data_IF_624620239570
#
_entry.id   IF_624620239570
#
_cell.length_a   1.000
_cell.length_b   1.000
_cell.length_c   1.000
_cell.angle_alpha   90.00
_cell.angle_beta   90.00
_cell.angle_gamma   90.00
#
_symmetry.space_group_name_H-M   'P 1'
#
loop_
_entity.id
_entity.type
_entity.pdbx_description
1 polymer ?
#
# COMPACT_ATOMS: atom_id res chain seq x y z
N UNK A 1 46.22 -40.25 5.99
CA UNK A 1 46.31 -39.41 7.23
C UNK A 1 45.16 -38.74 7.54
N UNK A 2 43.97 -39.39 8.95
CA UNK A 2 43.19 -38.55 9.27
C UNK A 2 43.27 -37.70 10.19
N UNK A 3 43.14 -36.20 10.03
CA UNK A 3 43.72 -35.42 10.46
C UNK A 3 41.65 -34.88 11.18
N UNK A 4 42.08 -35.40 12.85
CA UNK A 4 40.97 -34.65 13.72
C UNK A 4 41.38 -33.15 14.04
N UNK A 5 40.36 -32.48 13.20
CA UNK A 5 40.53 -31.38 13.58
C UNK A 5 39.66 -30.72 14.84
N UNK A 6 40.23 -31.01 16.12
CA UNK A 6 40.00 -30.84 17.54
C UNK A 6 39.43 -29.25 17.43
N UNK A 7 38.33 -28.78 17.37
CA UNK A 7 37.72 -27.68 17.55
C UNK A 7 37.83 -27.14 18.88
N UNK A 8 38.64 -26.11 19.41
CA UNK A 8 39.10 -25.39 20.29
C UNK A 8 37.69 -25.83 21.27
N UNK A 9 37.37 -26.18 22.68
CA UNK A 9 36.27 -25.69 23.40
C UNK A 9 35.97 -24.77 23.35
N UNK A 10 36.54 -23.77 23.81
CA UNK A 10 36.09 -22.32 23.49
C UNK A 10 35.39 -21.95 22.83
N UNK A 11 35.58 -22.27 21.31
CA UNK A 11 35.15 -21.75 19.89
C UNK A 11 33.81 -22.79 19.96
N UNK A 12 33.82 -23.76 20.22
CA UNK A 12 32.43 -24.20 20.62
C UNK A 12 31.26 -23.70 21.31
N UNK A 13 31.49 -23.57 22.58
CA UNK A 13 30.94 -22.93 23.45
C UNK A 13 30.24 -21.39 23.50
N UNK A 14 31.19 -20.64 22.13
CA UNK A 14 30.69 -19.50 21.71
C UNK A 14 30.34 -19.35 20.55
N UNK A 15 30.15 -20.59 19.84
CA UNK A 15 29.06 -20.40 18.73
C UNK A 15 27.74 -20.93 19.22
N UNK A 16 27.91 -22.01 20.45
CA UNK A 16 26.21 -22.47 20.84
C UNK A 16 25.84 -21.21 21.21
N UNK A 17 26.66 -20.35 22.14
CA UNK A 17 25.98 -19.22 23.10
C UNK A 17 25.38 -18.27 21.66
N UNK A 18 25.91 -17.96 20.54
CA UNK A 18 25.41 -16.84 19.60
C UNK A 18 24.18 -17.98 18.77
N UNK A 19 24.08 -18.44 18.68
CA UNK A 19 23.20 -19.77 18.25
C UNK A 19 21.97 -19.39 18.99
N UNK A 20 21.83 -19.56 20.38
CA UNK A 20 21.02 -19.64 21.54
C UNK A 20 20.40 -18.10 21.57
N UNK A 21 21.24 -17.21 21.80
CA UNK A 21 21.13 -15.48 21.56
C UNK A 21 20.20 -15.32 20.27
N UNK A 22 20.52 -15.48 19.10
CA UNK A 22 20.00 -15.45 17.79
C UNK A 22 18.57 -15.93 17.97
N UNK A 23 18.07 -17.24 18.38
CA UNK A 23 17.30 -17.97 17.93
C UNK A 23 16.26 -17.53 19.98
N UNK A 24 16.75 -16.58 20.23
CA UNK A 24 15.91 -16.16 21.90
C UNK A 24 14.94 -14.75 20.96
N UNK A 25 16.26 -13.84 20.35
CA UNK A 25 15.99 -12.66 19.93
C UNK A 25 14.78 -12.91 18.58
N UNK A 26 15.29 -14.08 17.50
CA UNK A 26 14.09 -14.34 16.63
C UNK A 26 12.51 -14.53 17.51
N UNK A 27 12.74 -15.11 18.12
CA UNK A 27 11.54 -15.74 19.11
C UNK A 27 10.57 -14.85 19.70
N UNK A 28 11.50 -13.72 20.28
CA UNK A 28 11.12 -12.27 21.01
C UNK A 28 9.84 -11.34 19.71
N UNK A 29 10.42 -11.29 18.41
CA UNK A 29 10.43 -10.18 17.90
C UNK A 29 8.84 -10.83 16.99
N UNK A 30 8.70 -12.39 16.64
CA UNK A 30 7.34 -12.99 16.71
C UNK A 30 6.42 -13.13 17.93
N UNK A 31 6.65 -13.09 19.13
CA UNK A 31 5.73 -12.86 19.93
C UNK A 31 5.29 -10.87 20.27
N UNK A 32 6.29 -9.90 20.16
CA UNK A 32 6.00 -8.83 20.05
C UNK A 32 4.94 -8.67 18.64
N UNK A 33 5.12 -8.96 17.62
CA UNK A 33 4.07 -8.73 16.65
C UNK A 33 2.90 -9.72 16.71
N UNK A 34 3.19 -10.50 17.49
CA UNK A 34 1.81 -11.49 17.16
C UNK A 34 0.74 -10.63 18.94
N UNK A 35 1.28 -9.71 19.52
CA UNK A 35 0.34 -9.02 21.04
C UNK A 35 0.48 -7.65 20.18
N UNK A 36 0.40 -7.40 19.25
CA UNK A 36 0.34 -5.89 19.12
C UNK A 36 -0.87 -5.17 19.05
N UNK A 37 -1.97 -4.89 20.08
CA UNK A 37 -3.14 -4.70 19.83
C UNK A 37 -3.28 -3.65 18.85
N UNK A 38 -3.58 -3.91 17.81
CA UNK A 38 -4.08 -2.69 16.22
C UNK A 38 -5.16 -2.38 17.28
N UNK A 39 -5.78 -1.02 17.68
CA UNK A 39 -6.75 -0.05 17.89
C UNK A 39 -7.20 -0.14 16.19
N UNK A 40 -8.33 -0.38 16.47
CA UNK A 40 -9.31 -0.03 15.17
C UNK A 40 -8.83 1.68 14.70
N UNK A 41 -7.97 1.21 13.79
CA UNK A 41 -7.96 2.61 12.75
C UNK A 41 -8.67 3.59 12.23
N UNK A 42 -9.21 4.54 12.91
CA UNK A 42 -10.26 5.21 12.41
C UNK A 42 -10.39 5.26 10.69
N UNK A 43 -11.40 5.17 9.96
CA UNK A 43 -11.05 5.11 8.53
C UNK A 43 -10.94 6.64 8.31
N UNK A 44 -9.75 6.57 7.86
CA UNK A 44 -8.92 8.39 7.45
C UNK A 44 -9.36 8.09 5.77
N UNK A 45 -10.32 8.95 5.13
CA UNK A 45 -10.03 8.82 3.90
C UNK A 45 -9.98 10.57 3.72
N UNK A 46 -8.59 10.68 2.42
CA UNK A 46 -7.85 9.62 1.75
C UNK A 46 -6.91 9.29 2.16
N UNK A 47 -6.36 7.90 2.26
CA UNK A 47 -5.35 7.19 2.87
C UNK A 47 -4.62 5.69 2.27
N UNK A 48 -5.14 5.71 0.74
CA UNK A 48 -4.23 4.35 0.34
C UNK A 48 -3.16 4.53 -0.34
N UNK A 49 -3.16 5.97 -0.99
CA UNK A 49 -1.81 6.17 -1.76
C UNK A 49 -1.79 7.86 -1.77
N UNK A 50 -2.46 8.67 -1.04
CA UNK A 50 -2.67 10.14 -0.95
C UNK A 50 -3.38 10.59 0.01
N UNK A 51 -2.94 11.35 0.62
CA UNK A 51 -3.23 12.14 2.06
C UNK A 51 -3.78 13.13 1.52
N UNK A 52 -4.60 14.01 2.85
CA UNK A 52 -4.86 15.22 2.81
C UNK A 52 -3.42 16.42 2.15
N UNK A 53 -2.81 16.24 3.17
CA UNK A 53 -1.58 16.90 2.69
C UNK A 53 -0.93 16.95 0.69
N UNK A 54 -1.32 15.68 0.60
CA UNK A 54 -0.64 15.82 -0.89
C UNK A 54 -2.14 16.42 -1.66
N UNK A 55 -3.30 15.90 -1.38
CA UNK A 55 -4.33 16.99 -2.02
C UNK A 55 -4.07 18.28 -1.97
N UNK A 56 -3.67 18.77 -1.04
CA UNK A 56 -3.23 20.70 -1.09
C UNK A 56 -2.40 20.81 -1.92
N UNK A 57 -0.91 19.93 -1.35
CA UNK A 57 0.00 19.81 -2.49
C UNK A 57 -0.43 19.96 -4.04
N UNK A 58 -1.01 18.84 -4.85
CA UNK A 58 -1.75 18.73 -6.09
C UNK A 58 -2.64 20.58 -6.21
N UNK A 59 -3.46 20.95 -5.33
CA UNK A 59 -4.32 21.72 -5.73
C UNK A 59 -3.83 23.20 -5.91
N UNK A 60 -2.63 23.44 -4.68
CA UNK A 60 -1.64 24.18 -5.24
C UNK A 60 -0.92 24.59 -6.38
N UNK A 61 -0.33 23.53 -6.76
CA UNK A 61 0.73 23.14 -8.20
C UNK A 61 -0.47 23.49 -8.91
N UNK A 62 -1.28 23.32 -8.94
CA UNK A 62 -2.64 23.74 -10.42
C UNK A 62 -3.04 24.99 -10.47
N UNK A 63 -3.22 25.47 -9.25
CA UNK A 63 -3.82 27.25 -9.11
C UNK A 63 -2.34 27.79 -9.62
N UNK A 64 -1.38 27.61 -9.48
CA UNK A 64 0.05 27.81 -9.79
C UNK A 64 0.56 27.60 -10.97
N UNK A 65 0.30 27.06 -11.81
CA UNK A 65 -0.06 26.12 -12.92
C UNK A 65 1.77 25.70 -12.65
N UNK A 66 1.90 25.29 -11.82
CA UNK A 66 3.69 24.24 -11.50
C UNK A 66 3.04 23.01 -11.94
N UNK A 67 4.42 22.34 -12.94
CA UNK A 67 4.75 21.14 -13.38
C UNK A 67 5.02 20.49 -11.76
N UNK A 68 4.55 19.10 -12.44
CA UNK A 68 3.70 18.28 -13.03
C UNK A 68 2.40 18.20 -13.21
N UNK A 69 1.93 18.76 -11.63
CA UNK A 69 0.20 19.28 -11.41
C UNK A 69 -0.36 19.96 -12.59
N UNK A 70 -0.18 20.93 -13.16
CA UNK A 70 -0.65 21.54 -14.17
C UNK A 70 -1.30 20.76 -15.46
N UNK A 71 -0.20 20.41 -15.98
CA UNK A 71 -0.80 19.49 -17.29
C UNK A 71 -1.56 18.23 -16.98
N UNK A 72 -1.05 18.03 -16.09
CA UNK A 72 -1.75 16.70 -15.53
C UNK A 72 -3.25 17.03 -15.11
N UNK A 73 -3.82 17.76 -14.53
CA UNK A 73 -4.63 18.36 -14.54
C UNK A 73 -5.89 18.45 -15.63
N UNK A 74 -4.95 19.34 -16.54
CA UNK A 74 -5.59 19.66 -18.15
C UNK A 74 -6.27 18.27 -18.34
N UNK A 75 -5.20 17.21 -18.64
CA UNK A 75 -5.38 16.06 -19.44
C UNK A 75 -6.21 15.51 -18.54
N UNK A 76 -6.70 15.50 -17.26
CA UNK A 76 -7.57 14.78 -16.40
C UNK A 76 -9.05 15.48 -16.66
N UNK A 77 -9.08 16.61 -16.76
CA UNK A 77 -10.26 17.14 -16.93
C UNK A 77 -11.21 17.28 -18.38
N UNK A 78 -10.20 16.29 -19.32
CA UNK A 78 -11.12 16.14 -20.49
C UNK A 78 -11.47 14.62 -20.42
N UNK A 79 -11.54 14.02 -19.16
CA UNK A 79 -11.82 12.42 -19.27
C UNK A 79 -13.35 12.89 -19.12
N UNK A 80 -13.76 11.53 -19.96
CA UNK A 80 -15.51 11.55 -19.90
C UNK A 80 -16.44 11.62 -18.39
N UNK A 81 -15.74 10.58 -17.57
CA UNK A 81 -15.07 10.35 -15.90
C UNK A 81 -15.24 11.85 -14.92
N UNK A 82 -14.38 12.64 -15.64
CA UNK A 82 -14.13 13.59 -14.79
C UNK A 82 -15.84 14.77 -14.57
N UNK A 83 -16.66 14.10 -14.17
CA UNK A 83 -18.45 15.10 -14.48
C UNK A 83 -18.66 15.30 -12.79
N UNK A 84 -18.95 16.37 -12.66
CA UNK A 84 -19.79 16.60 -11.54
C UNK A 84 -21.40 15.80 -11.56
N UNK A 85 -21.35 15.31 -12.48
CA UNK A 85 -22.95 14.45 -13.35
C UNK A 85 -23.00 13.49 -13.23
N UNK A 86 -21.50 12.68 -13.20
CA UNK A 86 -20.96 11.54 -13.31
C UNK A 86 -22.10 10.33 -12.37
N UNK A 87 -22.42 9.61 -12.29
CA UNK A 87 -23.27 8.60 -11.66
C UNK A 87 -22.36 7.23 -11.34
N UNK A 88 -22.54 6.61 -9.98
CA UNK A 88 -21.61 5.53 -9.80
C UNK A 88 -22.50 4.16 -10.24
N UNK A 89 -21.21 3.61 -11.49
CA UNK A 89 -22.05 2.30 -12.25
C UNK A 89 -22.57 1.23 -11.23
N UNK A 90 -21.94 1.18 -9.98
CA UNK A 90 -22.36 0.13 -8.74
C UNK A 90 -23.64 0.41 -8.43
N UNK A 91 -24.06 -0.26 -7.95
CA UNK A 91 -23.73 -1.17 -6.31
C UNK A 91 -23.89 -2.63 -7.10
N UNK A 92 -22.70 -3.03 -6.89
CA UNK A 92 -22.02 -5.31 -7.19
C UNK A 92 -22.26 -6.25 -6.24
N UNK A 93 -22.89 -6.91 -6.38
CA UNK A 93 -23.20 -7.70 -5.13
C UNK A 93 -21.31 -8.11 -5.04
N UNK A 94 -20.98 -8.56 -6.20
CA UNK A 94 -19.14 -9.12 -6.08
C UNK A 94 -18.50 -8.54 -7.49
N UNK A 95 -17.11 -7.95 -7.33
CA UNK A 95 -16.31 -7.78 -8.04
C UNK A 95 -15.34 -8.88 -8.22
N UNK A 96 -14.87 -9.46 -10.02
CA UNK A 96 -13.25 -10.23 -9.68
C UNK A 96 -12.06 -9.60 -10.18
N UNK A 97 -11.23 -10.08 -9.99
CA UNK A 97 -10.11 -9.75 -10.72
C UNK A 97 -9.61 -10.90 -11.14
N UNK A 98 -9.91 -11.26 -12.31
CA UNK A 98 -9.37 -12.26 -13.03
C UNK A 98 -8.15 -12.08 -14.21
N UNK A 99 -7.29 -13.36 -14.70
CA UNK A 99 -6.53 -13.03 -15.45
C UNK A 99 -7.04 -13.80 -16.90
N UNK A 100 -8.37 -14.36 -16.78
CA UNK A 100 -8.53 -15.70 -17.70
C UNK A 100 -9.89 -15.96 -16.94
N UNK A 101 -10.95 -15.56 -17.74
CA UNK A 101 -12.32 -15.57 -17.67
C UNK A 101 -13.11 -14.04 -17.44
N UNK A 102 -14.52 -14.72 -17.09
CA UNK A 102 -15.41 -12.98 -17.17
C UNK A 102 -14.65 -12.36 -15.93
N UNK A 103 -14.89 -11.30 -16.51
CA UNK A 103 -14.33 -10.51 -15.26
C UNK A 103 -15.43 -9.00 -15.03
N UNK A 104 -16.35 -9.93 -13.94
CA UNK A 104 -17.98 -9.20 -13.94
C UNK A 104 -17.19 -7.85 -12.74
N UNK A 105 -17.65 -6.55 -13.25
CA UNK A 105 -17.63 -5.35 -12.49
C UNK A 105 -16.32 -4.43 -12.34
N UNK A 106 -15.30 -5.48 -12.78
CA UNK A 106 -13.93 -4.45 -12.52
C UNK A 106 -13.86 -2.91 -13.53
N UNK A 107 -14.66 -3.35 -14.29
CA UNK A 107 -14.28 -1.56 -15.35
C UNK A 107 -15.50 -1.15 -14.46
N UNK A 108 -16.16 -1.76 -14.39
CA UNK A 108 -17.36 -0.17 -13.56
C UNK A 108 -16.93 0.30 -12.00
N UNK A 109 -15.75 -0.68 -11.50
CA UNK A 109 -15.15 -0.31 -9.99
C UNK A 109 -13.76 0.60 -10.51
N UNK A 110 -13.33 0.19 -11.52
CA UNK A 110 -12.50 1.49 -12.02
C UNK A 110 -12.86 3.05 -12.68
N UNK A 111 -14.19 2.90 -13.10
CA UNK A 111 -14.63 4.20 -13.44
C UNK A 111 -15.07 4.67 -12.28
N UNK A 112 -15.88 4.16 -11.33
CA UNK A 112 -16.16 5.04 -9.87
C UNK A 112 -15.01 5.33 -9.21
N UNK A 113 -13.39 4.59 -9.35
CA UNK A 113 -12.63 4.86 -8.39
C UNK A 113 -11.99 6.01 -9.29
N UNK A 114 -12.03 5.97 -10.44
CA UNK A 114 -11.41 7.48 -10.83
C UNK A 114 -12.00 8.77 -11.20
N UNK A 115 -13.65 8.26 -11.59
CA UNK A 115 -14.63 9.78 -11.18
C UNK A 115 -14.28 9.96 -9.34
N UNK A 116 -14.68 9.15 -8.76
CA UNK A 116 -14.13 9.94 -7.26
C UNK A 116 -12.76 10.57 -7.03
N UNK A 117 -11.64 10.28 -7.78
CA UNK A 117 -10.38 11.31 -7.87
C UNK A 117 -10.57 12.26 -8.51
N UNK A 118 -11.04 11.82 -10.22
CA UNK A 118 -11.42 13.08 -10.26
C UNK A 118 -12.06 14.32 -10.01
N UNK A 119 -13.07 14.11 -9.58
CA UNK A 119 -14.12 14.98 -8.80
C UNK A 119 -13.51 15.52 -7.20
N UNK A 120 -12.43 14.83 -6.70
CA UNK A 120 -11.66 15.23 -5.33
C UNK A 120 -10.67 16.56 -5.78
N UNK A 121 -9.98 16.55 -7.16
CA UNK A 121 -8.89 16.95 -7.21
C UNK A 121 -9.98 18.62 -8.48
N UNK A 122 -11.10 18.42 -9.01
CA UNK A 122 -11.89 19.77 -8.95
C UNK A 122 -12.08 20.44 -8.00
#
# INVERSE_FOLDING_TARGET
MNGHFRINPFLKAVLHLSMVWIGIAYGEEKRQRAGKNVLPQKFVHPGILQNDEDLSRMKFGVQKQVEPWYTAFLNMSGDPLASAAYQMEGSMAYVTRNNTGPEPGKDELSHDAVASLLNALM
#
